data_IF_519177887756
#
_entry.id   IF_519177887756
#
_cell.length_a   1.000
_cell.length_b   1.000
_cell.length_c   1.000
_cell.angle_alpha   90.00
_cell.angle_beta   90.00
_cell.angle_gamma   90.00
#
_symmetry.space_group_name_H-M   'P 1'
#
loop_
_entity.id
_entity.type
_entity.pdbx_description
1 polymer ?
#
# COMPACT_ATOMS: atom_id res chain seq x y z
N UNK A 1 -81.73 28.59 2.67
CA UNK A 1 -81.00 29.54 3.34
C UNK A 1 -79.37 29.10 2.56
N UNK A 2 -79.43 29.66 1.49
CA UNK A 2 -77.87 30.82 1.48
C UNK A 2 -76.71 29.43 1.89
N UNK A 3 -75.53 29.88 0.98
CA UNK A 3 -75.14 30.92 -0.69
C UNK A 3 -73.94 30.22 -1.08
N UNK A 4 -73.61 30.40 -2.24
CA UNK A 4 -72.16 29.68 -2.50
C UNK A 4 -71.68 31.10 -2.11
N UNK A 5 -69.84 31.19 -2.01
CA UNK A 5 -69.19 31.66 -1.82
C UNK A 5 -67.54 30.97 -2.06
N UNK A 6 -66.74 31.59 -3.05
CA UNK A 6 -65.64 31.24 -3.22
C UNK A 6 -64.58 31.37 -2.22
N UNK A 7 -63.56 30.98 -2.56
CA UNK A 7 -61.87 31.18 -2.29
C UNK A 7 -60.79 30.57 -2.11
N UNK A 8 -59.43 30.72 -2.44
CA UNK A 8 -58.70 30.68 -3.91
C UNK A 8 -57.13 30.24 -3.34
N UNK A 9 -56.03 29.87 -4.36
CA UNK A 9 -55.36 28.95 -3.67
C UNK A 9 -53.89 29.72 -3.34
N UNK A 10 -53.05 28.93 -2.34
CA UNK A 10 -52.00 28.67 -1.57
C UNK A 10 -50.82 29.10 -2.21
N UNK A 11 -50.15 30.35 -2.42
CA UNK A 11 -48.50 30.62 -3.10
C UNK A 11 -47.26 29.96 -1.80
N UNK A 12 -46.43 28.60 -2.80
CA UNK A 12 -45.54 28.35 -2.00
C UNK A 12 -44.72 29.03 -2.31
N UNK A 13 -43.87 29.74 -1.37
CA UNK A 13 -42.28 30.10 -1.55
C UNK A 13 -41.03 29.02 -1.43
N UNK A 14 -40.60 28.83 -2.15
CA UNK A 14 -39.32 28.40 -1.64
C UNK A 14 -38.31 28.75 -0.89
N UNK A 15 -37.72 28.48 0.74
CA UNK A 15 -36.92 29.38 1.19
C UNK A 15 -35.81 28.87 0.87
N UNK A 16 -34.58 29.74 0.61
CA UNK A 16 -33.17 29.21 -0.07
C UNK A 16 -32.29 28.89 1.07
N UNK A 17 -31.78 27.46 1.37
CA UNK A 17 -30.89 27.08 2.00
C UNK A 17 -29.57 27.73 1.55
N UNK A 18 -28.65 28.07 2.60
CA UNK A 18 -27.13 28.94 2.36
C UNK A 18 -26.55 28.22 1.87
N UNK A 19 -24.83 28.77 1.22
CA UNK A 19 -24.27 27.58 0.69
C UNK A 19 -23.23 27.50 1.50
N UNK A 20 -22.31 26.32 1.37
CA UNK A 20 -21.44 25.57 2.36
C UNK A 20 -20.40 26.38 1.84
N UNK A 21 -19.15 26.18 2.80
CA UNK A 21 -17.81 27.00 2.88
C UNK A 21 -17.24 26.26 2.25
N UNK A 22 -16.71 26.96 0.83
CA UNK A 22 -15.57 26.63 0.40
C UNK A 22 -14.27 26.27 1.11
N UNK A 23 -14.07 24.72 0.50
CA UNK A 23 -12.62 23.92 0.56
C UNK A 23 -11.36 25.04 0.41
N UNK A 24 -10.53 25.20 1.12
CA UNK A 24 -9.37 25.89 1.05
C UNK A 24 -7.99 25.61 0.14
N UNK A 25 -8.51 25.28 -1.39
CA UNK A 25 -7.21 24.49 -2.02
C UNK A 25 -6.25 25.71 -1.55
N UNK A 26 -5.50 24.83 -1.35
CA UNK A 26 -4.17 24.92 -1.56
C UNK A 26 -3.13 24.71 -2.64
N UNK A 27 -3.19 25.86 -3.39
CA UNK A 27 -2.79 25.63 -4.63
C UNK A 27 -1.24 25.75 -4.44
N UNK A 28 -0.62 24.99 -4.26
CA UNK A 28 0.87 24.92 -4.14
C UNK A 28 1.37 25.51 -5.35
N UNK A 29 1.95 26.48 -5.68
CA UNK A 29 2.49 27.23 -6.78
C UNK A 29 3.72 26.31 -7.74
N UNK A 30 3.27 25.14 -8.27
CA UNK A 30 4.74 24.79 -8.88
C UNK A 30 4.62 25.11 -9.98
N UNK A 31 6.26 25.69 -10.07
CA UNK A 31 6.84 26.03 -11.62
C UNK A 31 6.16 25.41 -12.62
N UNK A 32 5.56 25.75 -13.50
CA UNK A 32 5.61 24.99 -15.15
C UNK A 32 6.69 25.39 -15.86
N UNK A 33 8.05 24.53 -15.11
CA UNK A 33 9.16 24.47 -16.09
C UNK A 33 8.79 22.95 -16.86
N UNK A 34 9.02 23.40 -18.10
CA UNK A 34 8.95 21.64 -19.18
C UNK A 34 9.55 20.53 -18.45
N UNK A 35 9.22 19.70 -17.71
CA UNK A 35 10.16 18.99 -16.80
C UNK A 35 10.26 18.00 -18.11
N UNK A 36 11.54 18.16 -18.50
CA UNK A 36 12.55 16.86 -18.94
C UNK A 36 12.52 15.91 -18.00
N UNK A 37 11.97 14.62 -18.92
CA UNK A 37 12.35 13.84 -17.66
C UNK A 37 13.17 13.15 -17.36
N UNK A 38 13.40 12.79 -15.79
CA UNK A 38 14.95 12.41 -15.21
C UNK A 38 14.77 11.34 -16.01
N UNK A 39 15.83 10.82 -15.98
CA UNK A 39 16.63 9.43 -16.68
C UNK A 39 16.57 8.42 -15.33
N UNK A 40 16.75 8.79 -14.50
CA UNK A 40 16.48 8.21 -13.19
C UNK A 40 15.97 8.71 -12.30
N UNK A 41 15.53 7.75 -11.53
CA UNK A 41 14.70 7.59 -10.10
C UNK A 41 15.13 7.36 -8.67
N UNK A 42 15.59 8.46 -7.64
CA UNK A 42 15.55 7.88 -6.51
C UNK A 42 14.18 7.27 -5.39
N UNK A 43 14.76 6.08 -4.82
CA UNK A 43 13.77 5.35 -4.65
C UNK A 43 14.32 4.96 -2.86
N UNK A 44 13.31 5.38 -1.72
CA UNK A 44 13.43 5.18 -0.66
C UNK A 44 12.18 4.02 -0.45
N UNK A 45 13.07 3.08 0.42
CA UNK A 45 12.22 1.52 0.80
C UNK A 45 11.96 1.74 2.16
N UNK A 46 11.33 2.15 3.18
CA UNK A 46 10.38 1.73 4.33
C UNK A 46 9.94 0.38 4.44
N UNK A 47 10.77 -0.71 4.84
CA UNK A 47 10.25 -1.92 5.12
C UNK A 47 9.82 -2.24 6.85
N UNK A 48 8.71 -3.13 6.86
CA UNK A 48 8.35 -3.55 8.21
C UNK A 48 8.24 -2.93 9.24
N UNK A 49 7.76 -1.97 9.60
CA UNK A 49 7.81 -0.59 10.29
C UNK A 49 7.87 -1.14 11.94
N UNK A 50 6.82 -2.03 12.10
CA UNK A 50 6.53 -2.45 13.30
C UNK A 50 7.09 -1.69 14.81
N UNK A 51 6.15 -0.43 14.96
CA UNK A 51 5.92 0.55 15.95
C UNK A 51 7.61 1.75 15.48
N UNK A 52 8.32 1.35 14.89
CA UNK A 52 9.30 2.06 14.94
C UNK A 52 8.85 3.22 13.77
N UNK A 53 8.71 3.94 13.96
CA UNK A 53 7.90 5.61 13.16
C UNK A 53 8.23 6.77 13.67
N UNK A 54 8.56 7.62 13.79
CA UNK A 54 8.66 8.89 14.13
C UNK A 54 9.02 9.24 13.12
N UNK A 55 7.61 10.64 12.50
CA UNK A 55 7.31 11.11 11.60
C UNK A 55 8.53 12.92 11.66
N UNK A 56 9.26 13.02 12.97
CA UNK A 56 10.33 13.92 12.73
C UNK A 56 11.55 13.40 12.14
N UNK A 57 12.15 12.31 13.05
CA UNK A 57 13.23 12.25 12.80
C UNK A 57 13.42 11.25 11.26
N UNK A 58 12.13 10.68 10.73
CA UNK A 58 12.32 9.94 9.71
C UNK A 58 11.92 10.96 8.72
N UNK A 59 11.83 11.89 8.82
CA UNK A 59 11.49 12.89 7.64
C UNK A 59 12.78 13.54 7.62
N UNK A 60 13.69 13.99 8.65
CA UNK A 60 14.91 14.36 8.73
C UNK A 60 16.18 12.95 7.71
N UNK A 61 16.13 11.70 8.21
CA UNK A 61 16.75 10.91 7.42
C UNK A 61 16.12 10.69 5.63
N UNK A 62 14.88 11.17 5.91
CA UNK A 62 14.23 11.19 3.86
C UNK A 62 14.61 12.50 3.83
N UNK A 63 14.98 13.65 3.87
CA UNK A 63 15.30 14.80 3.71
C UNK A 63 17.12 14.61 3.22
N UNK A 64 17.86 14.11 3.66
CA UNK A 64 19.33 13.93 3.60
C UNK A 64 19.17 13.01 2.54
N UNK A 65 18.21 11.71 2.37
CA UNK A 65 18.38 10.31 1.16
C UNK A 65 18.08 11.35 -0.23
N UNK A 66 17.31 12.19 0.35
CA UNK A 66 16.60 13.46 -1.24
C UNK A 66 16.15 12.46 -2.13
N UNK A 67 14.61 11.08 -1.79
CA UNK A 67 14.50 10.08 -2.91
C UNK A 67 13.25 11.52 -3.62
N UNK A 68 12.70 10.66 -4.93
CA UNK A 68 11.62 11.38 -5.35
C UNK A 68 10.61 10.40 -5.03
N UNK A 69 10.63 9.42 -4.67
CA UNK A 69 9.34 8.33 -4.17
C UNK A 69 10.07 7.56 -2.84
N UNK A 70 9.18 7.83 -1.92
CA UNK A 70 8.84 6.94 -0.91
C UNK A 70 7.99 5.24 -0.54
N UNK A 71 8.34 3.97 -0.42
CA UNK A 71 7.64 3.06 -0.50
C UNK A 71 7.54 2.19 0.97
N UNK A 72 6.48 2.14 0.88
CA UNK A 72 6.39 1.33 2.48
C UNK A 72 5.52 -0.05 2.15
N UNK A 73 6.03 -1.12 2.79
CA UNK A 73 5.93 -2.38 2.62
C UNK A 73 4.77 -3.20 3.23
N UNK A 74 4.75 -2.06 4.95
CA UNK A 74 3.68 -2.26 5.59
C UNK A 74 4.05 -2.61 6.66
N UNK A 75 3.53 -3.62 7.62
CA UNK A 75 3.11 -3.99 9.16
C UNK A 75 3.61 -2.72 9.94
N UNK A 76 3.11 -1.84 10.26
CA UNK A 76 3.20 -0.57 11.05
C UNK A 76 2.94 -0.79 12.53
N UNK A 77 2.33 -1.79 12.89
CA UNK A 77 2.21 -1.78 14.52
C UNK A 77 0.63 -2.63 14.78
N UNK A 78 0.56 -3.87 14.47
CA UNK A 78 -0.63 -4.67 14.76
C UNK A 78 -1.95 -3.53 14.38
N UNK A 79 -2.11 -3.24 13.03
CA UNK A 79 -3.54 -2.02 13.21
C UNK A 79 -3.19 -0.84 14.20
N UNK A 80 -1.75 -0.38 14.40
CA UNK A 80 -1.46 1.21 14.98
C UNK A 80 -2.07 2.12 14.13
N UNK A 81 -3.44 2.50 14.03
CA UNK A 81 -4.34 4.08 13.32
C UNK A 81 -3.54 5.11 13.73
N UNK A 82 -3.04 5.44 15.12
CA UNK A 82 -1.91 6.37 14.93
C UNK A 82 -0.85 6.38 13.74
N UNK A 83 0.10 5.56 13.91
CA UNK A 83 1.32 5.19 13.58
C UNK A 83 0.90 5.61 11.77
N UNK A 84 0.01 4.73 10.97
CA UNK A 84 -0.24 4.60 10.10
C UNK A 84 -1.11 6.31 9.50
N UNK A 85 -1.58 7.20 10.39
CA UNK A 85 -2.01 8.49 10.29
C UNK A 85 -0.62 9.24 10.32
N UNK A 86 0.08 9.29 11.28
CA UNK A 86 1.59 10.16 11.30
C UNK A 86 2.21 9.62 9.79
N UNK A 87 2.23 8.12 9.15
CA UNK A 87 2.57 7.73 7.97
C UNK A 87 2.02 8.68 6.74
N UNK A 88 0.64 8.74 6.67
CA UNK A 88 -0.28 9.51 5.74
C UNK A 88 0.52 11.14 5.77
N UNK A 89 0.83 11.93 6.80
CA UNK A 89 0.99 12.87 7.11
C UNK A 89 2.72 13.03 6.72
N UNK A 90 3.31 12.17 6.29
CA UNK A 90 4.66 12.25 5.38
C UNK A 90 4.50 13.63 4.08
N UNK A 91 5.41 14.73 4.35
CA UNK A 91 5.17 15.63 3.09
C UNK A 91 6.07 14.98 1.69
N UNK A 92 6.72 14.12 1.59
CA UNK A 92 6.81 12.91 0.24
C UNK A 92 5.86 12.01 -0.06
N UNK A 93 6.12 12.60 -1.59
CA UNK A 93 5.99 11.11 -2.70
C UNK A 93 6.26 9.97 -2.21
N UNK A 94 4.92 9.11 -2.24
CA UNK A 94 4.48 7.82 -1.33
C UNK A 94 3.66 6.78 -1.68
N UNK A 95 3.97 5.49 -2.06
CA UNK A 95 3.11 4.81 -1.74
C UNK A 95 3.02 3.45 -0.93
N UNK A 96 1.79 3.34 -0.48
CA UNK A 96 2.05 2.05 1.13
C UNK A 96 0.89 1.04 0.72
N UNK A 97 1.20 0.16 0.96
CA UNK A 97 0.72 -1.53 1.27
C UNK A 97 0.68 -1.78 2.88
N UNK A 98 -0.49 -2.08 2.78
CA UNK A 98 -0.60 -3.07 4.45
C UNK A 98 -0.53 -4.48 4.42
N UNK A 99 0.73 -4.58 5.71
CA UNK A 99 0.92 -6.01 5.64
C UNK A 99 0.04 -6.42 6.93
N UNK A 100 0.31 -7.75 7.04
CA UNK A 100 -0.58 -9.01 7.92
C UNK A 100 -0.80 -8.22 9.37
N UNK A 101 0.39 -8.16 10.07
CA UNK A 101 0.18 -6.77 10.92
C UNK A 101 -1.18 -5.63 10.79
N UNK A 102 -1.12 -4.98 9.96
CA UNK A 102 -2.33 -4.31 9.89
C UNK A 102 -3.16 -4.76 10.08
N UNK A 103 -3.65 -5.98 9.96
CA UNK A 103 -4.99 -6.77 9.70
C UNK A 103 -5.29 -7.65 10.63
N UNK A 104 -4.21 -7.65 11.71
CA UNK A 104 -4.18 -9.14 12.64
C UNK A 104 -5.43 -9.40 13.40
N UNK A 105 -5.91 -8.60 14.00
CA UNK A 105 -7.18 -8.41 14.74
C UNK A 105 -8.84 -7.84 14.36
N UNK A 106 -8.87 -7.65 13.29
CA UNK A 106 -10.17 -7.47 12.62
C UNK A 106 -10.36 -8.57 11.88
N UNK A 107 -11.56 -9.12 12.62
CA UNK A 107 -12.67 -10.25 12.20
C UNK A 107 -14.00 -9.83 11.83
N UNK A 108 -14.46 -8.88 12.31
CA UNK A 108 -15.51 -8.28 12.34
C UNK A 108 -15.70 -6.95 11.41
N UNK A 109 -16.39 -6.61 10.75
CA UNK A 109 -16.18 -5.28 9.40
C UNK A 109 -17.25 -5.23 8.78
N UNK A 110 -18.53 -5.16 9.66
CA UNK A 110 -19.81 -5.56 8.16
C UNK A 110 -20.59 -4.25 9.92
N UNK A 111 -20.31 -3.90 11.12
CA UNK A 111 -20.67 -3.11 11.77
C UNK A 111 -20.89 -1.36 11.82
N UNK A 112 -21.73 -1.09 12.20
CA UNK A 112 -21.61 1.06 11.83
C UNK A 112 -20.75 1.07 12.96
N UNK A 113 -19.95 0.97 13.36
CA UNK A 113 -18.36 1.58 13.76
C UNK A 113 -17.36 0.77 12.78
N UNK A 114 -16.17 2.05 12.42
CA UNK A 114 -14.94 1.68 11.53
C UNK A 114 -13.97 0.74 12.62
N UNK A 115 -13.63 -0.36 11.58
CA UNK A 115 -12.26 -0.93 12.11
C UNK A 115 -10.98 -0.24 12.11
N UNK A 116 -10.35 -1.18 12.55
CA UNK A 116 -8.66 -0.09 12.57
C UNK A 116 -8.15 -0.07 11.27
N UNK A 117 -8.58 -1.67 10.46
CA UNK A 117 -8.06 -1.57 9.03
C UNK A 117 -9.13 -0.66 7.75
N UNK A 118 -10.61 -0.07 8.35
CA UNK A 118 -10.74 0.69 7.60
C UNK A 118 -10.88 2.35 7.87
N UNK A 119 -10.34 2.20 9.28
CA UNK A 119 -9.28 3.68 9.69
C UNK A 119 -8.32 4.00 8.55
N UNK A 120 -7.47 2.93 8.64
CA UNK A 120 -5.83 2.81 8.13
C UNK A 120 -6.17 3.14 6.44
N UNK A 121 -6.97 2.23 5.83
CA UNK A 121 -7.42 2.71 4.37
C UNK A 121 -8.13 4.47 4.23
N UNK A 122 -8.57 4.76 5.10
CA UNK A 122 -9.44 6.31 5.11
C UNK A 122 -8.16 7.08 5.49
N UNK A 123 -7.17 6.82 6.05
CA UNK A 123 -5.94 7.80 6.87
C UNK A 123 -4.99 7.67 5.30
N UNK A 124 -4.56 6.63 4.84
CA UNK A 124 -3.90 6.34 3.78
C UNK A 124 -4.12 7.29 2.21
N UNK A 125 -5.95 6.96 1.91
CA UNK A 125 -7.11 7.21 0.82
C UNK A 125 -6.38 7.01 -0.30
N UNK A 126 -5.78 7.41 -0.99
CA UNK A 126 -5.34 6.77 -2.67
C UNK A 126 -3.87 6.33 -2.53
N UNK A 127 -2.78 6.66 -1.63
CA UNK A 127 -1.75 6.38 -0.99
C UNK A 127 -1.49 4.91 -1.15
N UNK A 128 -2.53 3.88 -0.50
CA UNK A 128 -2.68 2.71 -0.39
C UNK A 128 -2.82 2.37 -1.82
N UNK A 129 -1.83 1.50 -2.37
CA UNK A 129 -2.12 1.26 -3.35
C UNK A 129 -2.71 -0.56 -3.29
N UNK A 130 -3.00 -1.03 -2.40
CA UNK A 130 -3.24 -2.83 -2.76
C UNK A 130 -4.31 -3.24 -3.78
N UNK A 131 -3.87 -3.72 -4.51
CA UNK A 131 -4.98 -4.36 -6.05
C UNK A 131 -4.97 -2.76 -6.79
N UNK A 132 -4.60 -2.08 -6.37
CA UNK A 132 -4.43 -0.66 -6.98
C UNK A 132 -3.18 0.05 -7.72
N UNK A 133 -3.15 0.88 -8.67
CA UNK A 133 -1.61 1.76 -9.04
C UNK A 133 -2.11 3.13 -8.37
N UNK A 134 -0.70 3.81 -8.16
CA UNK A 134 -0.67 4.81 -8.33
C UNK A 134 0.45 5.41 -9.19
N UNK A 135 0.59 6.37 -10.15
CA UNK A 135 0.95 7.00 -11.18
C UNK A 135 2.10 8.28 -10.58
N UNK A 136 3.34 7.99 -10.78
CA UNK A 136 4.28 9.48 -10.90
C UNK A 136 4.75 9.83 -12.13
N UNK A 137 4.16 10.38 -12.80
CA UNK A 137 4.62 11.01 -13.98
C UNK A 137 5.87 12.44 -14.23
N UNK A 138 6.26 12.48 -12.90
CA UNK A 138 7.04 13.30 -13.18
C UNK A 138 8.69 12.01 -13.11
N UNK A 139 8.82 11.03 -12.42
CA UNK A 139 9.83 10.15 -12.62
C UNK A 139 9.56 9.55 -13.61
N UNK A 140 8.36 9.06 -14.24
CA UNK A 140 7.95 7.82 -15.19
C UNK A 140 7.68 6.81 -14.22
N UNK A 141 7.18 6.30 -13.36
CA UNK A 141 7.19 5.28 -12.37
C UNK A 141 5.88 5.02 -12.09
N UNK A 142 4.83 4.04 -12.25
CA UNK A 142 3.64 3.49 -11.78
C UNK A 142 3.65 2.55 -10.67
N UNK A 143 3.69 2.51 -9.52
CA UNK A 143 3.72 1.80 -8.15
C UNK A 143 2.37 1.05 -8.42
N UNK A 144 2.53 -0.51 -8.74
CA UNK A 144 1.00 -1.37 -8.52
C UNK A 144 1.47 -1.98 -6.86
N UNK A 145 0.04 -1.91 -6.60
CA UNK A 145 0.36 -2.68 -4.96
C UNK A 145 -0.30 -3.93 -5.23
N UNK A 146 0.67 -5.34 -4.41
CA UNK A 146 0.57 -6.47 -4.85
C UNK A 146 -0.99 -6.38 -3.72
N UNK A 147 -0.97 -7.79 -3.11
CA UNK A 147 -2.15 -8.45 -2.58
C UNK A 147 -2.05 -7.62 -0.70
N UNK A 148 -3.13 -6.93 -0.33
CA UNK A 148 -2.79 -6.37 0.89
C UNK A 148 -2.84 -7.43 2.38
N UNK A 149 -2.21 -7.16 3.41
CA UNK A 149 -2.46 -8.11 4.18
C UNK A 149 -1.78 -9.79 4.39
N UNK A 150 -1.00 -9.14 3.01
CA UNK A 150 -0.02 -10.89 2.70
C UNK A 150 0.65 -11.60 4.06
N UNK A 151 0.22 -12.70 4.58
CA UNK A 151 1.05 -13.65 5.46
C UNK A 151 1.93 -14.66 4.35
N UNK A 152 2.11 -14.18 3.43
CA UNK A 152 2.80 -15.30 2.07
C UNK A 152 1.80 -16.73 1.95
N UNK A 153 2.32 -17.65 1.04
CA UNK A 153 2.01 -18.58 0.36
C UNK A 153 0.88 -18.81 -0.18
N UNK A 154 0.66 -19.79 -0.50
CA UNK A 154 -0.51 -20.25 -1.59
C UNK A 154 -2.21 -20.24 -0.98
N UNK A 155 -2.41 -19.48 0.18
CA UNK A 155 -3.93 -19.11 0.83
C UNK A 155 -3.66 -17.83 1.60
N UNK A 156 -4.77 -17.11 1.09
CA UNK A 156 -5.52 -15.60 1.46
C UNK A 156 -5.11 -15.61 2.85
N UNK A 157 -4.61 -15.22 3.44
CA UNK A 157 -4.83 -14.70 4.76
C UNK A 157 -6.11 -13.58 5.05
N UNK A 158 -6.82 -13.16 5.75
CA UNK A 158 -8.35 -12.83 6.34
C UNK A 158 -8.84 -12.84 4.89
N UNK A 159 -9.40 -13.94 4.19
CA UNK A 159 -10.11 -13.71 2.68
C UNK A 159 -11.32 -12.97 3.22
N UNK A 160 -12.16 -13.65 4.14
CA UNK A 160 -13.64 -13.11 4.21
C UNK A 160 -13.20 -11.15 4.26
N UNK A 161 -12.45 -10.41 4.62
CA UNK A 161 -12.02 -9.52 4.60
C UNK A 161 -11.19 -8.47 3.10
N UNK A 162 -10.55 -9.58 2.86
CA UNK A 162 -10.41 -9.22 1.17
C UNK A 162 -11.61 -9.33 0.31
N UNK A 163 -12.37 -10.02 0.62
CA UNK A 163 -13.99 -10.17 -0.01
C UNK A 163 -14.99 -9.26 0.11
N UNK A 164 -14.63 -8.66 1.19
CA UNK A 164 -15.38 -7.54 1.76
C UNK A 164 -15.14 -6.41 1.43
N UNK A 165 -13.22 -5.73 1.58
CA UNK A 165 -12.89 -4.72 1.06
C UNK A 165 -12.51 -4.18 -0.44
N UNK A 166 -12.12 -5.44 -0.97
CA UNK A 166 -11.58 -5.38 -2.40
C UNK A 166 -12.52 -6.76 -3.18
N UNK A 167 -13.23 -6.82 -3.02
CA UNK A 167 -14.21 -8.19 -3.63
C UNK A 167 -13.09 -9.38 -4.32
N UNK A 168 -12.22 -10.04 -3.39
CA UNK A 168 -11.41 -10.93 -3.47
C UNK A 168 -11.90 -12.03 -3.07
N UNK A 169 -12.34 -13.52 -3.69
CA UNK A 169 -12.22 -14.30 -3.16
C UNK A 169 -11.00 -15.49 -3.34
N UNK A 170 -10.61 -15.64 -3.94
CA UNK A 170 -9.47 -16.08 -4.53
C UNK A 170 -8.26 -15.97 -4.65
N UNK A 171 -7.07 -16.97 -4.92
CA UNK A 171 -6.00 -16.80 -5.20
C UNK A 171 -6.06 -15.80 -6.89
N UNK A 172 -6.66 -16.70 -8.00
CA UNK A 172 -6.89 -15.92 -9.31
C UNK A 172 -7.41 -14.41 -9.30
N UNK A 173 -8.62 -14.46 -8.68
CA UNK A 173 -8.83 -13.08 -8.32
C UNK A 173 -8.07 -12.10 -8.06
N UNK A 174 -7.09 -12.73 -6.94
CA UNK A 174 -6.08 -11.79 -6.40
C UNK A 174 -5.08 -11.08 -7.67
N UNK A 175 -4.80 -12.30 -8.07
CA UNK A 175 -3.40 -12.03 -9.43
C UNK A 175 -4.15 -11.20 -10.74
N UNK A 176 -5.79 -11.25 -10.89
CA UNK A 176 -6.70 -10.38 -11.74
C UNK A 176 -6.42 -9.39 -11.25
N UNK A 177 -7.10 -8.90 -10.17
CA UNK A 177 -6.63 -7.61 -9.94
C UNK A 177 -5.08 -6.88 -10.05
N UNK A 178 -4.00 -7.22 -9.87
CA UNK A 178 -3.20 -6.66 -9.88
C UNK A 178 -2.56 -6.89 -11.20
N UNK A 179 -2.90 -7.78 -12.15
CA UNK A 179 -2.57 -7.93 -13.37
C UNK A 179 -3.08 -6.76 -14.13
N UNK A 180 -4.63 -6.37 -13.68
CA UNK A 180 -5.55 -5.30 -14.36
C UNK A 180 -5.14 -3.78 -13.63
N UNK A 181 -3.94 -3.66 -12.70
CA UNK A 181 -3.58 -2.98 -12.18
C UNK A 181 -2.01 -2.42 -12.80
N UNK A 182 -1.68 -3.41 -13.40
CA UNK A 182 -0.08 -3.24 -14.29
C UNK A 182 -0.53 -3.40 -15.22
N UNK A 183 -1.83 -3.48 -15.80
CA UNK A 183 -2.06 -3.15 -17.56
C UNK A 183 -2.90 -1.57 -17.60
N UNK A 184 -2.97 -1.10 -16.31
CA UNK A 184 -3.36 0.70 -16.72
C UNK A 184 -1.68 1.14 -16.83
N UNK A 185 -1.01 1.14 -16.47
CA UNK A 185 0.30 1.46 -16.50
C UNK A 185 0.10 2.72 -17.43
N UNK A 186 0.89 3.89 -17.88
CA UNK A 186 1.32 4.62 -19.35
C UNK A 186 2.51 4.12 -19.75
N UNK A 187 2.64 3.64 -20.92
CA UNK A 187 3.37 3.03 -21.87
C UNK A 187 4.75 3.65 -21.52
N UNK A 188 4.93 4.75 -21.23
CA UNK A 188 6.34 4.73 -21.12
C UNK A 188 6.51 5.08 -19.51
N UNK A 189 5.94 4.85 -18.60
CA UNK A 189 5.89 4.26 -17.06
C UNK A 189 6.89 3.03 -16.95
N UNK A 190 7.60 2.64 -16.39
CA UNK A 190 8.43 2.16 -15.53
C UNK A 190 7.45 1.12 -14.13
N UNK A 191 7.17 0.25 -14.14
CA UNK A 191 6.00 -0.62 -13.19
C UNK A 191 6.62 -0.98 -12.33
N UNK A 192 6.83 -0.80 -10.80
CA UNK A 192 7.10 -1.21 -9.82
C UNK A 192 6.33 -2.06 -9.05
N UNK A 193 6.42 -3.05 -8.52
CA UNK A 193 5.45 -3.96 -7.61
C UNK A 193 5.93 -3.84 -6.21
N UNK A 194 5.02 -3.34 -5.28
CA UNK A 194 5.19 -3.02 -4.14
C UNK A 194 4.07 -3.93 -3.29
N UNK A 195 4.68 -4.74 -2.70
CA UNK A 195 3.62 -5.91 -2.09
C UNK A 195 4.42 -6.17 -0.52
N UNK A 196 3.18 -6.31 0.11
CA UNK A 196 3.92 -6.94 1.42
C UNK A 196 4.44 -8.14 1.83
N UNK A 197 4.65 -9.22 0.72
CA UNK A 197 5.55 -10.52 1.21
C UNK A 197 6.10 -10.75 -0.73
N UNK A 198 6.70 -11.35 -1.18
CA UNK A 198 7.71 -11.55 -2.32
C UNK A 198 7.28 -12.43 -2.95
N UNK A 199 7.50 -12.76 -4.14
CA UNK A 199 6.72 -13.89 -5.04
C UNK A 199 7.26 -15.39 -4.75
N UNK A 200 6.32 -16.59 -4.81
CA UNK A 200 6.55 -17.77 -4.75
C UNK A 200 8.14 -18.41 -6.21
N UNK A 201 8.43 -19.03 -5.87
CA UNK A 201 9.74 -19.68 -6.40
C UNK A 201 11.26 -18.93 -6.22
N UNK A 202 11.35 -17.90 -5.07
CA UNK A 202 12.23 -17.75 -4.25
C UNK A 202 12.65 -17.70 -3.06
N UNK A 203 11.86 -19.08 -2.39
CA UNK A 203 12.47 -19.46 -0.82
C UNK A 203 12.76 -21.08 -1.05
N UNK A 204 13.74 -21.67 -2.12
CA UNK A 204 14.07 -22.82 -1.66
C UNK A 204 15.04 -23.23 -0.96
N UNK A 205 15.52 -22.49 -0.07
CA UNK A 205 16.35 -22.79 1.48
C UNK A 205 16.18 -21.49 2.36
N UNK A 206 15.71 -21.52 3.58
CA UNK A 206 15.96 -21.26 4.99
C UNK A 206 16.00 -19.83 4.39
N UNK A 207 17.37 -19.59 4.29
CA UNK A 207 17.95 -17.80 4.35
C UNK A 207 17.77 -17.11 2.32
N UNK A 208 16.51 -18.26 1.70
CA UNK A 208 16.66 -17.42 0.47
C UNK A 208 15.15 -16.27 0.62
N UNK A 209 15.47 -15.20 -0.04
CA UNK A 209 14.45 -14.22 0.12
C UNK A 209 13.36 -14.34 0.53
N UNK A 210 12.48 -15.21 -0.11
CA UNK A 210 11.10 -15.65 0.60
C UNK A 210 11.15 -17.56 0.80
N UNK A 211 12.36 -17.44 1.84
CA UNK A 211 12.41 -18.70 2.04
C UNK A 211 11.80 -18.70 3.58
N UNK A 212 11.06 -20.18 4.03
CA UNK A 212 10.29 -19.90 5.25
C UNK A 212 11.39 -20.81 6.29
N UNK A 213 11.49 -19.72 7.25
CA UNK A 213 12.68 -20.14 8.38
C UNK A 213 11.74 -20.81 9.85
N UNK A 214 10.63 -20.37 10.21
CA UNK A 214 10.29 -20.65 11.53
C UNK A 214 9.43 -21.99 11.76
N UNK A 215 9.43 -22.78 10.87
CA UNK A 215 8.75 -24.24 10.03
C UNK A 215 9.80 -25.15 10.32
N UNK A 216 10.12 -25.91 10.77
CA UNK A 216 11.04 -27.47 10.15
C UNK A 216 10.47 -27.59 8.73
N UNK A 217 11.58 -28.00 8.14
CA UNK A 217 11.88 -28.72 6.55
C UNK A 217 11.81 -27.25 5.74
N UNK A 218 11.46 -25.91 6.14
CA UNK A 218 11.18 -24.71 5.45
C UNK A 218 10.40 -24.47 4.28
N UNK A 219 10.58 -23.82 3.02
CA UNK A 219 10.25 -24.39 1.85
C UNK A 219 9.66 -22.96 0.96
N UNK A 220 9.25 -22.70 0.33
CA UNK A 220 8.93 -21.40 -0.32
C UNK A 220 7.82 -20.74 0.59
N UNK A 221 7.81 -19.81 0.47
CA UNK A 221 6.76 -18.51 1.19
C UNK A 221 6.43 -17.35 0.11
N UNK A 222 6.71 -17.83 -0.76
CA UNK A 222 5.88 -16.46 -1.65
C UNK A 222 4.75 -16.83 -1.90
N UNK A 223 4.35 -15.54 -2.54
CA UNK A 223 2.91 -15.08 -3.01
C UNK A 223 2.87 -15.49 -4.57
N UNK A 224 1.96 -16.63 -4.76
CA UNK A 224 2.37 -17.18 -6.30
C UNK A 224 1.52 -16.07 -7.66
N UNK A 225 0.83 -15.06 -6.93
CA UNK A 225 0.34 -13.98 -7.80
C UNK A 225 1.17 -13.27 -7.95
N UNK A 226 2.06 -12.65 -7.13
CA UNK A 226 2.87 -11.97 -7.43
C UNK A 226 4.17 -11.76 -8.55
N UNK A 227 4.19 -13.59 -9.14
CA UNK A 227 5.47 -13.54 -9.54
C UNK A 227 4.91 -13.69 -11.13
N UNK A 228 3.54 -13.30 -10.76
CA UNK A 228 2.91 -13.43 -12.76
C UNK A 228 3.37 -11.57 -13.02
N UNK A 229 3.50 -10.76 -12.67
CA UNK A 229 3.99 -9.74 -13.19
C UNK A 229 5.16 -9.20 -13.44
N UNK A 230 5.46 -9.37 -14.53
CA UNK A 230 6.47 -8.71 -15.12
C UNK A 230 6.79 -6.94 -14.74
N UNK A 231 7.77 -6.52 -14.16
CA UNK A 231 8.21 -5.76 -13.63
C UNK A 231 9.86 -5.64 -13.77
N UNK A 232 10.53 -4.44 -14.01
CA UNK A 232 11.62 -4.41 -13.28
C UNK A 232 12.43 -4.55 -11.94
N UNK A 233 11.46 -4.29 -11.45
CA UNK A 233 11.70 -4.50 -9.84
C UNK A 233 10.10 -4.86 -9.22
N UNK A 234 10.62 -5.55 -8.34
CA UNK A 234 9.80 -6.08 -7.23
C UNK A 234 9.81 -5.54 -5.66
N UNK A 235 9.54 -4.43 -4.79
CA UNK A 235 9.45 -4.23 -3.66
C UNK A 235 8.57 -4.89 -2.57
N UNK A 236 8.90 -5.55 -1.71
CA UNK A 236 8.36 -5.93 -0.72
C UNK A 236 9.11 -6.10 0.81
N UNK A 237 8.04 -6.82 2.10
CA UNK A 237 8.43 -6.72 3.21
C UNK A 237 8.50 -8.24 3.82
N UNK A 238 7.62 -8.66 4.95
CA UNK A 238 7.61 -9.43 5.58
C UNK A 238 8.92 -10.50 6.05
N UNK A 239 9.53 -10.99 4.90
CA UNK A 239 10.11 -12.09 4.99
C UNK A 239 11.81 -10.95 5.90
N UNK A 240 11.31 -11.15 7.20
CA UNK A 240 12.44 -10.55 7.82
C UNK A 240 14.01 -10.86 7.59
N UNK A 241 14.70 -9.89 7.68
CA UNK A 241 16.82 -10.04 7.61
C UNK A 241 17.39 -11.33 8.47
N UNK A 242 16.65 -10.95 9.31
CA UNK A 242 17.36 -11.61 10.66
C UNK A 242 15.95 -13.01 10.70
N UNK A 243 17.11 -13.95 10.40
CA UNK A 243 16.21 -15.44 10.71
C UNK A 243 15.76 -16.01 12.00
N UNK A 244 14.68 -16.83 11.63
CA UNK A 244 14.01 -17.05 13.43
C UNK A 244 14.89 -17.95 14.29
N UNK A 245 14.45 -17.10 15.20
CA UNK A 245 15.61 -17.68 16.52
C UNK A 245 17.36 -17.27 16.04
N UNK A 246 17.13 -16.28 15.36
CA UNK A 246 18.75 -16.06 15.27
C UNK A 246 19.54 -16.70 14.17
N UNK A 247 19.25 -17.45 13.59
CA UNK A 247 20.08 -18.63 12.86
C UNK A 247 20.66 -17.95 11.55
N UNK A 248 21.21 -16.95 11.62
CA UNK A 248 21.46 -16.27 10.23
C UNK A 248 20.65 -14.90 9.93
N UNK A 249 20.93 -14.76 8.41
CA UNK A 249 20.60 -13.59 7.61
C UNK A 249 20.16 -13.77 6.25
N UNK A 250 19.05 -13.68 5.94
CA UNK A 250 17.80 -13.97 4.78
C UNK A 250 18.78 -12.99 3.67
N UNK A 251 18.85 -13.54 2.28
CA UNK A 251 19.00 -12.44 1.20
C UNK A 251 18.11 -11.44 0.74
N UNK A 252 18.95 -10.50 1.03
CA UNK A 252 17.80 -9.25 0.68
C UNK A 252 17.82 -8.59 -0.65
N UNK A 253 18.42 -8.99 -1.53
CA UNK A 253 17.98 -8.87 -2.97
C UNK A 253 18.90 -9.99 -4.15
N UNK A 254 17.78 -9.91 -4.76
CA UNK A 254 17.44 -11.07 -5.89
C UNK A 254 17.87 -10.68 -7.16
N UNK A 255 18.32 -10.80 -8.29
CA UNK A 255 18.44 -10.65 -9.79
C UNK A 255 17.51 -11.72 -10.91
N UNK A 256 16.44 -11.67 -10.82
CA UNK A 256 15.70 -13.00 -11.68
C UNK A 256 16.79 -13.16 -13.48
N UNK A 257 16.63 -14.44 -14.08
CA UNK A 257 17.49 -14.89 -14.97
C UNK A 257 16.22 -13.85 -16.04
N UNK A 258 15.15 -13.44 -16.06
CA UNK A 258 14.79 -11.84 -16.71
C UNK A 258 15.55 -10.54 -16.38
N UNK A 259 15.98 -10.46 -15.39
CA UNK A 259 16.29 -9.16 -14.99
C UNK A 259 15.60 -8.58 -13.95
N UNK A 260 14.48 -9.26 -13.97
CA UNK A 260 13.46 -8.39 -12.67
C UNK A 260 14.69 -8.26 -10.88
N UNK A 261 14.84 -7.46 -10.55
CA UNK A 261 15.06 -7.24 -9.19
C UNK A 261 14.24 -7.10 -8.36
N UNK A 262 14.20 -8.53 -7.37
CA UNK A 262 13.56 -8.40 -6.20
C UNK A 262 14.46 -7.92 -5.08
N UNK A 263 13.77 -6.96 -4.05
CA UNK A 263 14.32 -6.07 -3.27
C UNK A 263 13.33 -6.14 -1.90
N UNK A 264 14.02 -6.91 -0.91
CA UNK A 264 13.52 -7.13 0.67
C UNK A 264 13.71 -6.15 1.19
N UNK A 265 12.78 -5.16 1.65
CA UNK A 265 12.83 -4.42 2.96
C UNK A 265 12.90 -4.29 4.22
N UNK A 266 12.26 -5.40 4.96
CA UNK A 266 11.88 -6.08 5.89
C UNK A 266 13.14 -5.93 6.52
N UNK A 267 13.59 -5.05 7.41
CA UNK A 267 14.92 -5.03 8.17
C UNK A 267 14.35 -4.31 9.65
N UNK A 268 14.34 -5.31 10.44
CA UNK A 268 13.43 -4.82 11.75
C UNK A 268 14.53 -5.91 13.17
N UNK A 269 14.88 -4.94 13.80
CA UNK A 269 14.31 -3.05 13.86
C UNK A 269 15.36 -2.24 12.89
N UNK A 270 14.70 -1.37 12.28
CA UNK A 270 15.07 -0.04 11.43
C UNK A 270 16.23 0.82 12.02
N UNK A 271 15.81 0.89 13.04
CA UNK A 271 16.41 1.87 14.02
C UNK A 271 17.25 1.07 14.84
N UNK A 272 18.74 1.67 15.10
CA UNK A 272 19.71 0.98 15.81
C UNK A 272 20.34 2.47 17.09
N UNK A 273 20.54 1.80 18.33
CA UNK A 273 20.90 2.53 19.21
C UNK A 273 22.39 3.02 18.80
#
# INVERSE_FOLDING_TARGET
MLSALVHPPTLCSPSGSPPNPLSKNIVTRASMATASARSSARIAIVGDVHDQWNLEEDTKALELLQPDLVLFTGDFGEENVELVQSVAELGFAKAVILGNHDAWHTKQFSGKKKDAVQLQLECLGEEHVGYRRLDFPVVKLSVVGGRPFSCGGKQLFRQKLLSARYGVQDMDGSAKRICKAALGAPEDHLVILLAHNGPTGLGSNLDDICGKDWVYGGGDHGDPETGKICGPLVVFGHMHKQLADGNGLRKMIVVGADNTIYLNGAIVPRLRD
#
